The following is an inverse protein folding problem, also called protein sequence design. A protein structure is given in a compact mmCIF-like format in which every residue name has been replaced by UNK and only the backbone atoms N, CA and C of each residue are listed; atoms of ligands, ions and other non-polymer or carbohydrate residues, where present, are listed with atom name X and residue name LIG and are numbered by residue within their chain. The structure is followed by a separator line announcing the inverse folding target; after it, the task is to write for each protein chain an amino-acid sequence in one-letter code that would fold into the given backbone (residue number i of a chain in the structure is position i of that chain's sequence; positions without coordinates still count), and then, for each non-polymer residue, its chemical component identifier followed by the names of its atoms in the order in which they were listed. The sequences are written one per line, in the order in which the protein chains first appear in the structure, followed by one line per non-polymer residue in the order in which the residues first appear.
data_IF_215274888902
#
_entry.id   IF_215274888902
#
_cell.length_a   1.000
_cell.length_b   1.000
_cell.length_c   1.000
_cell.angle_alpha   90.00
_cell.angle_beta   90.00
_cell.angle_gamma   90.00
#
_symmetry.space_group_name_H-M   'P 1'
#
loop_
_entity.id
_entity.type
_entity.pdbx_description
1 polymer ?
#
# COMPACT_ATOMS: atom_id res chain seq x y z
N UNK A 1 12.48 8.99 3.40
CA UNK A 1 11.47 9.44 2.99
C UNK A 1 11.32 10.91 3.64
N UNK A 2 11.05 12.03 2.82
CA UNK A 2 11.43 12.98 3.67
C UNK A 2 9.71 13.40 3.99
N UNK A 3 10.02 14.21 4.40
CA UNK A 3 8.67 15.29 5.55
C UNK A 3 8.25 16.19 4.52
N UNK A 4 6.76 15.22 3.35
CA UNK A 4 6.67 16.11 1.99
C UNK A 4 5.65 17.19 2.66
N UNK A 5 5.54 17.24 3.84
CA UNK A 5 4.69 18.00 4.65
C UNK A 5 4.94 17.90 6.38
N UNK A 6 6.28 18.92 6.54
CA UNK A 6 6.73 18.93 7.66
C UNK A 6 5.60 19.11 8.87
N UNK A 7 4.76 20.05 8.44
CA UNK A 7 3.50 20.28 9.55
C UNK A 7 2.93 19.51 9.60
N UNK A 8 2.12 18.63 9.13
CA UNK A 8 1.59 17.51 9.31
C UNK A 8 1.52 15.98 10.12
N UNK A 9 1.30 15.86 11.20
CA UNK A 9 0.98 14.41 11.62
C UNK A 9 -0.09 13.65 10.69
N UNK A 10 0.89 12.19 10.19
CA UNK A 10 0.48 11.78 9.46
C UNK A 10 0.49 10.05 10.15
N UNK A 11 -0.15 9.02 9.29
CA UNK A 11 -0.16 7.72 9.75
C UNK A 11 1.11 6.99 10.00
N UNK A 12 2.22 7.82 9.69
CA UNK A 12 3.33 7.02 9.97
C UNK A 12 4.83 7.59 11.11
N UNK A 13 3.83 8.84 11.78
CA UNK A 13 4.05 9.87 12.79
C UNK A 13 4.78 9.31 13.75
N UNK A 14 3.41 8.30 14.19
CA UNK A 14 4.23 7.42 15.89
C UNK A 14 5.18 6.66 15.77
N UNK A 15 4.95 5.58 14.11
CA UNK A 15 6.16 5.03 14.05
C UNK A 15 7.59 5.34 13.86
N UNK A 16 7.77 6.36 13.21
CA UNK A 16 8.94 7.31 13.71
C UNK A 16 9.30 7.95 14.42
N UNK A 17 8.64 8.23 15.43
CA UNK A 17 8.63 8.58 16.45
C UNK A 17 9.02 7.55 17.72
N UNK A 18 8.42 6.76 17.27
CA UNK A 18 8.13 5.28 19.00
C UNK A 18 9.72 5.42 19.52
N UNK A 19 9.56 5.04 20.67
CA UNK A 19 10.65 4.86 21.51
C UNK A 19 11.71 4.05 20.96
N UNK A 20 11.91 3.27 20.57
CA UNK A 20 12.63 2.29 19.89
C UNK A 20 13.18 2.53 19.17
N UNK A 21 12.40 3.53 17.65
CA UNK A 21 13.23 3.82 16.46
C UNK A 21 13.88 5.19 16.51
N UNK A 22 13.05 6.13 17.24
CA UNK A 22 13.92 6.81 17.04
C UNK A 22 15.43 7.11 17.35
N UNK A 23 16.38 6.52 18.13
CA UNK A 23 17.33 6.40 18.35
C UNK A 23 18.35 5.90 17.27
N UNK A 24 17.70 5.46 16.26
CA UNK A 24 18.07 4.70 15.40
C UNK A 24 17.54 5.69 13.41
N UNK A 25 16.69 6.38 13.56
CA UNK A 25 16.64 7.47 12.68
C UNK A 25 17.83 8.53 12.44
N UNK A 26 18.09 8.45 10.97
CA UNK A 26 19.33 9.40 10.37
C UNK A 26 18.62 10.91 10.51
N UNK A 27 17.42 11.05 10.21
CA UNK A 27 16.75 12.18 11.02
C UNK A 27 15.35 12.16 10.85
N UNK A 28 14.73 13.37 11.13
CA UNK A 28 13.50 13.46 11.75
C UNK A 28 12.63 12.97 10.64
N UNK A 29 11.81 11.98 11.01
CA UNK A 29 10.77 11.35 10.44
C UNK A 29 11.53 10.55 9.36
N UNK A 30 12.14 9.88 9.44
CA UNK A 30 13.25 8.57 8.89
C UNK A 30 12.37 7.44 9.40
N UNK A 31 11.79 6.41 8.48
CA UNK A 31 11.30 5.44 8.80
C UNK A 31 12.00 4.28 8.60
N UNK A 32 13.09 4.36 8.18
CA UNK A 32 14.46 3.30 7.91
C UNK A 32 13.90 2.93 6.19
N UNK A 33 14.53 1.90 5.71
CA UNK A 33 14.12 1.33 4.70
C UNK A 33 12.99 0.08 4.27
N UNK A 34 12.01 0.93 4.64
CA UNK A 34 10.46 0.63 4.91
C UNK A 34 9.90 0.50 2.91
N UNK A 35 8.73 0.32 2.57
CA UNK A 35 7.80 -0.17 1.30
C UNK A 35 8.68 0.31 0.48
N UNK A 36 8.57 1.44 0.02
CA UNK A 36 8.70 2.53 -0.84
C UNK A 36 10.11 2.39 -1.42
N UNK A 37 11.11 2.02 -0.54
CA UNK A 37 12.81 1.82 -0.81
C UNK A 37 13.06 0.55 -0.83
N UNK A 38 12.09 -0.83 -0.74
CA UNK A 38 12.29 -1.92 -1.27
C UNK A 38 11.70 -1.97 -2.47
N UNK A 39 10.32 -1.10 -2.79
CA UNK A 39 10.01 -1.44 -3.88
C UNK A 39 11.03 -1.00 -5.32
N UNK A 40 11.74 0.47 -4.83
CA UNK A 40 12.18 1.14 -5.69
C UNK A 40 14.02 0.89 -5.49
N UNK A 41 14.38 0.44 -4.61
CA UNK A 41 15.75 0.64 -4.36
C UNK A 41 16.01 -0.73 -3.21
N UNK A 42 15.94 -1.93 -3.89
CA UNK A 42 16.45 -2.89 -3.18
C UNK A 42 17.65 -3.48 -3.55
N UNK A 43 18.41 -3.78 -2.58
CA UNK A 43 19.90 -3.59 -2.32
C UNK A 43 20.09 -4.96 -2.79
N UNK A 44 21.52 -5.37 -4.25
CA UNK A 44 21.75 -6.56 -4.19
C UNK A 44 23.19 -7.11 -2.98
N UNK A 45 23.47 -7.88 -2.89
CA UNK A 45 24.71 -8.55 -2.15
C UNK A 45 26.12 -7.90 -2.78
N UNK A 46 26.05 -7.76 -4.14
CA UNK A 46 27.20 -6.92 -4.73
C UNK A 46 27.06 -5.76 -4.78
N UNK A 47 26.17 -4.86 -3.97
CA UNK A 47 26.14 -3.45 -4.01
C UNK A 47 24.83 -2.51 -4.83
N UNK A 48 24.78 -3.61 -5.84
CA UNK A 48 23.66 -3.23 -6.91
C UNK A 48 22.59 -3.12 -6.07
N UNK A 49 21.13 -2.39 -7.01
CA UNK A 49 19.83 -1.78 -6.38
C UNK A 49 18.76 -2.45 -7.49
N UNK A 50 17.80 -2.82 -7.21
CA UNK A 50 16.24 -3.09 -7.98
C UNK A 50 15.23 -2.50 -7.86
N UNK A 51 15.11 -1.79 -8.95
CA UNK A 51 13.36 -0.86 -9.12
C UNK A 51 12.92 -2.26 -9.34
N UNK A 52 11.95 -2.94 -8.31
CA UNK A 52 11.25 -4.18 -8.64
C UNK A 52 10.02 -3.28 -9.38
N UNK A 53 9.34 -2.06 -8.70
CA UNK A 53 8.41 -1.72 -9.62
C UNK A 53 8.38 -1.09 -11.04
N UNK A 54 9.28 -0.82 -11.14
CA UNK A 54 9.70 -0.43 -12.96
C UNK A 54 9.91 -1.20 -13.39
N UNK A 55 10.81 -2.39 -13.25
CA UNK A 55 11.04 -3.63 -13.91
C UNK A 55 9.65 -4.29 -14.07
N UNK A 56 8.54 -4.92 -13.44
CA UNK A 56 7.46 -4.97 -13.29
C UNK A 56 6.11 -4.40 -14.20
N UNK A 57 6.24 -3.10 -14.39
CA UNK A 57 6.13 -2.13 -15.51
C UNK A 57 6.31 -2.68 -16.58
N UNK A 58 7.48 -2.37 -16.82
CA UNK A 58 8.43 -2.60 -18.27
C UNK A 58 7.90 -4.18 -18.28
N UNK A 59 8.12 -5.33 -17.90
CA UNK A 59 7.29 -7.00 -17.89
C UNK A 59 6.36 -6.96 -18.35
N UNK A 60 5.08 -6.14 -17.32
CA UNK A 60 3.75 -6.46 -17.75
C UNK A 60 3.62 -6.14 -19.32
N UNK A 61 4.41 -4.73 -20.10
CA UNK A 61 4.00 -3.97 -21.32
C UNK A 61 4.82 -4.83 -22.12
N UNK A 62 5.89 -5.78 -22.20
CA UNK A 62 6.35 -6.55 -22.82
C UNK A 62 6.14 -7.84 -22.68
N UNK A 63 6.04 -8.89 -21.87
CA UNK A 63 5.49 -9.87 -21.50
C UNK A 63 4.42 -10.42 -20.12
N UNK A 64 3.06 -9.78 -20.52
CA UNK A 64 1.79 -9.54 -19.70
C UNK A 64 1.68 -10.91 -18.97
N UNK A 65 2.08 -12.10 -19.71
CA UNK A 65 1.50 -13.72 -19.11
C UNK A 65 2.17 -14.49 -18.51
N UNK A 66 3.38 -13.36 -17.90
CA UNK A 66 4.71 -13.86 -16.82
C UNK A 66 4.36 -13.92 -15.39
N UNK A 67 4.82 -15.27 -15.09
CA UNK A 67 4.24 -15.53 -13.94
C UNK A 67 4.52 -14.90 -12.70
N UNK A 68 6.18 -14.23 -13.02
CA UNK A 68 6.88 -13.85 -11.57
C UNK A 68 7.03 -12.25 -11.77
N UNK A 69 5.03 -11.31 -12.11
CA UNK A 69 5.45 -10.13 -11.66
C UNK A 69 4.97 -9.98 -10.14
N UNK A 70 6.02 -10.11 -9.50
CA UNK A 70 5.91 -10.25 -7.96
C UNK A 70 7.04 -9.09 -7.48
N UNK A 71 6.35 -8.13 -6.44
CA UNK A 71 6.98 -7.42 -5.93
C UNK A 71 7.03 -7.72 -3.96
N UNK A 72 8.41 -8.03 -3.73
CA UNK A 72 8.39 -7.90 -1.87
C UNK A 72 8.38 -6.80 -1.57
N UNK A 73 8.45 -6.52 -0.32
CA UNK A 73 8.93 -5.49 0.52
C UNK A 73 9.83 -6.60 1.97
N UNK A 74 9.40 -7.57 2.10
CA UNK A 74 10.08 -8.30 3.12
C UNK A 74 11.36 -8.59 2.62
N UNK A 75 12.25 -8.19 3.30
CA UNK A 75 13.87 -8.12 3.37
C UNK A 75 14.56 -8.60 4.67
N UNK A 76 14.72 -9.93 4.80
CA UNK A 76 15.45 -10.51 5.87
C UNK A 76 16.64 -10.43 6.14
N UNK A 77 17.26 -9.47 5.57
CA UNK A 77 18.86 -8.67 6.11
C UNK A 77 18.65 -7.00 6.37
N UNK A 78 17.35 -6.78 6.15
CA UNK A 78 17.16 -5.10 6.29
C UNK A 78 15.96 -4.86 7.52
N UNK A 79 15.24 -5.88 8.03
CA UNK A 79 13.91 -5.80 9.13
C UNK A 79 14.60 -4.92 10.17
N UNK A 80 15.81 -5.20 10.36
CA UNK A 80 15.75 -4.17 11.72
C UNK A 80 16.26 -2.61 11.59
N UNK A 81 16.10 -2.56 10.37
CA UNK A 81 16.65 -0.93 9.55
C UNK A 81 15.68 -0.24 9.64
N UNK A 82 14.12 -0.95 9.74
CA UNK A 82 13.11 -0.81 9.53
C UNK A 82 11.99 0.02 10.73
N UNK A 83 11.36 1.28 10.75
CA UNK A 83 10.78 1.93 11.97
C UNK A 83 9.42 0.58 12.05
N UNK A 84 8.88 -0.32 11.48
CA UNK A 84 8.28 -0.72 11.76
C UNK A 84 8.44 -2.18 10.30
N UNK A 85 8.20 -2.98 10.27
CA UNK A 85 8.41 -4.26 9.41
C UNK A 85 7.56 -4.25 8.58
N UNK A 86 7.55 -4.82 7.08
CA UNK A 86 6.17 -4.41 5.91
C UNK A 86 5.09 -5.29 6.81
N UNK A 87 3.59 -4.71 6.62
CA UNK A 87 2.98 -5.45 7.38
C UNK A 87 1.99 -6.61 5.87
N UNK A 88 1.77 -5.46 5.08
CA UNK A 88 2.09 -5.66 3.40
C UNK A 88 3.16 -6.44 2.63
N UNK A 89 3.64 -7.50 2.97
CA UNK A 89 4.54 -8.32 2.65
C UNK A 89 5.43 -8.12 1.08
N UNK A 90 4.21 -8.91 0.36
CA UNK A 90 4.63 -8.84 -1.30
C UNK A 90 2.83 -8.85 -2.06
N UNK A 91 2.88 -8.38 -2.72
CA UNK A 91 2.15 -8.95 -4.29
C UNK A 91 2.60 -9.01 -5.34
N UNK A 92 1.79 -9.72 -5.91
CA UNK A 92 2.13 -10.04 -7.33
C UNK A 92 0.72 -9.77 -8.72
N UNK A 93 1.08 -8.98 -10.21
CA UNK A 93 0.47 -8.89 -10.37
C UNK A 93 -0.15 -10.22 -11.35
N UNK A 94 -1.31 -10.45 -12.37
CA UNK A 94 -1.26 -11.39 -13.29
C UNK A 94 -2.30 -10.76 -14.55
N UNK A 95 -2.30 -10.73 -15.24
CA UNK A 95 -2.63 -10.40 -16.78
C UNK A 95 -3.39 -11.87 -17.47
N UNK A 96 -5.13 -11.34 -17.67
CA UNK A 96 -5.61 -12.44 -18.35
C UNK A 96 -6.57 -11.62 -19.37
N UNK A 97 -6.48 -12.15 -20.57
CA UNK A 97 -8.11 -11.12 -21.32
C UNK A 97 -7.56 -9.98 -21.38
N UNK A 98 -6.68 -9.30 -21.14
CA UNK A 98 -6.54 -8.00 -21.27
C UNK A 98 -6.52 -6.66 -20.09
N UNK A 99 -7.03 -7.79 -18.89
CA UNK A 99 -7.52 -7.37 -17.70
C UNK A 99 -5.89 -7.53 -16.61
N UNK A 100 -5.76 -6.15 -15.81
CA UNK A 100 -4.56 -6.94 -14.74
C UNK A 100 -5.41 -7.02 -12.98
N UNK A 101 -4.94 -7.75 -12.36
CA UNK A 101 -5.33 -8.73 -10.99
C UNK A 101 -4.32 -8.28 -10.48
N UNK A 102 -4.17 -8.28 -8.73
CA UNK A 102 -3.21 -7.90 -8.00
C UNK A 102 -3.39 -8.45 -6.66
N UNK A 103 -2.65 -9.58 -6.03
CA UNK A 103 -3.25 -10.54 -5.35
C UNK A 103 -1.67 -9.95 -4.07
N UNK A 104 -2.38 -9.86 -3.11
CA UNK A 104 -1.41 -9.22 -2.01
C UNK A 104 -1.19 -9.86 -0.41
N UNK A 105 -0.49 -10.23 -0.15
CA UNK A 105 -0.32 -11.20 1.33
C UNK A 105 0.24 -10.21 2.05
N UNK A 106 -0.55 -10.56 3.30
CA UNK A 106 -0.61 -9.54 4.78
C UNK A 106 -0.20 -10.12 5.57
N UNK A 107 0.97 -10.01 6.70
CA UNK A 107 1.49 -11.30 7.85
C UNK A 107 0.09 -10.12 9.17
N UNK A 108 0.24 -9.36 8.99
CA UNK A 108 -0.39 -8.48 10.34
C UNK A 108 -1.69 -7.62 10.20
N UNK A 109 -2.93 -8.07 10.06
CA UNK A 109 -4.06 -7.08 9.65
C UNK A 109 -4.61 -6.75 10.43
N UNK A 110 -4.28 -5.34 11.07
CA UNK A 110 -5.45 -4.81 12.04
C UNK A 110 -6.82 -4.60 10.85
N UNK A 111 -7.90 -5.37 11.64
CA UNK A 111 -8.93 -5.24 10.96
C UNK A 111 -9.47 -4.02 10.58
N UNK A 112 -9.79 -3.33 11.79
CA UNK A 112 -10.73 -1.88 11.69
C UNK A 112 -9.81 -0.86 10.90
N UNK A 113 -8.46 -0.52 11.37
CA UNK A 113 -8.08 0.55 11.37
C UNK A 113 -6.86 0.44 9.52
N UNK A 114 -6.24 -0.62 9.88
CA UNK A 114 -5.12 -1.11 8.65
C UNK A 114 -6.11 -1.70 7.37
N UNK A 115 -6.72 -2.38 7.43
CA UNK A 115 -7.37 -3.43 6.60
C UNK A 115 -8.09 -2.70 5.38
N UNK A 116 -8.93 -1.40 6.08
CA UNK A 116 -9.44 -1.06 5.14
C UNK A 116 -8.63 0.18 4.24
N UNK A 117 -7.53 1.02 4.83
CA UNK A 117 -6.49 1.73 4.25
C UNK A 117 -5.87 0.88 2.98
N UNK A 118 -5.28 -0.43 3.46
CA UNK A 118 -4.60 -1.44 2.42
C UNK A 118 -5.79 -1.77 1.61
N UNK A 119 -6.97 -2.07 1.54
CA UNK A 119 -7.85 -2.54 0.55
C UNK A 119 -7.77 -1.32 -0.35
N UNK A 120 -7.94 0.07 -0.39
CA UNK A 120 -8.27 1.59 -1.08
C UNK A 120 -6.85 1.36 -1.93
N UNK A 121 -5.53 1.42 -0.78
CA UNK A 121 -4.72 1.49 -1.34
C UNK A 121 -3.97 0.51 -2.33
N UNK A 122 -3.82 -0.71 -2.49
CA UNK A 122 -3.79 -1.69 -3.60
C UNK A 122 -4.93 -1.74 -4.54
N UNK A 123 -6.43 -1.42 -4.29
CA UNK A 123 -7.09 -1.13 -5.10
C UNK A 123 -6.64 -0.10 -6.34
N UNK A 124 -6.07 1.77 -5.37
CA UNK A 124 -5.30 2.75 -6.43
C UNK A 124 -4.46 2.35 -7.16
N UNK A 125 -3.16 1.48 -6.58
CA UNK A 125 -2.51 0.85 -7.22
C UNK A 125 -2.19 -0.21 -8.40
N UNK A 126 -3.52 -0.75 -8.36
CA UNK A 126 -4.03 -1.86 -9.67
C UNK A 126 -4.72 -1.04 -10.83
N UNK A 127 -5.21 0.28 -9.85
CA UNK A 127 -5.96 1.30 -11.55
C UNK A 127 -4.41 1.87 -12.15
N UNK A 128 -3.35 2.38 -11.05
CA UNK A 128 -2.81 3.03 -11.65
C UNK A 128 -1.57 2.52 -12.50
N UNK A 129 -1.48 1.18 -11.96
CA UNK A 129 -0.48 0.07 -13.05
C UNK A 129 -1.23 -0.09 -14.43
N UNK A 130 -2.70 -0.23 -14.11
CA UNK A 130 -3.37 -1.19 -15.14
C UNK A 130 -3.44 0.25 -16.30
N UNK A 131 -3.50 1.56 -15.67
CA UNK A 131 -3.63 2.66 -16.58
C UNK A 131 -2.07 2.99 -17.32
N UNK A 132 -1.38 2.66 -17.00
CA UNK A 132 0.02 3.32 -17.53
C UNK A 132 1.21 1.90 -18.29
N UNK A 133 -0.25 0.55 -18.28
CA UNK A 133 0.34 -0.40 -19.10
C UNK A 133 -0.91 -1.04 -19.63
N UNK A 134 -1.76 0.40 -19.98
CA UNK A 134 -2.92 0.12 -21.04
C UNK A 134 -3.93 -1.30 -21.25
N UNK A 135 -4.02 -1.71 -19.67
CA UNK A 135 -5.03 -3.08 -19.26
C UNK A 135 -6.33 -2.17 -18.47
N UNK A 136 -7.12 -3.15 -18.31
CA UNK A 136 -8.10 -2.96 -17.57
C UNK A 136 -8.33 -3.49 -16.14
N UNK A 137 -8.35 -2.83 -15.26
CA UNK A 137 -8.21 -2.75 -13.57
C UNK A 137 -9.27 -4.00 -13.74
N UNK A 138 -8.67 -5.44 -13.30
CA UNK A 138 -9.90 -6.09 -12.41
C UNK A 138 -9.86 -6.61 -11.47
N UNK A 139 -9.56 -7.68 -10.63
CA UNK A 139 -9.31 -8.24 -9.19
C UNK A 139 -8.42 -7.79 -8.48
N UNK A 140 -8.61 -7.36 -7.13
CA UNK A 140 -7.54 -7.19 -5.56
C UNK A 140 -8.33 -7.96 -4.82
N UNK A 141 -7.05 -9.82 -5.01
CA UNK A 141 -6.73 -10.69 -3.67
C UNK A 141 -6.36 -9.87 -2.18
N UNK A 142 -7.09 -10.01 -1.65
CA UNK A 142 -5.93 -10.11 -0.33
C UNK A 142 -6.09 -11.45 0.99
N UNK A 143 -4.88 -12.07 0.72
CA UNK A 143 -4.45 -12.95 1.77
C UNK A 143 -3.91 -12.43 3.12
N UNK A 144 -4.82 -12.27 4.20
CA UNK A 144 -4.61 -12.16 5.46
C UNK A 144 -4.17 -13.09 6.44
N UNK A 145 -3.33 -12.96 6.89
CA UNK A 145 -2.46 -13.73 7.82
C UNK A 145 -3.18 -14.27 8.96
N UNK A 146 -2.52 -12.68 10.03
CA UNK A 146 -2.93 -12.77 11.62
C UNK A 146 -4.07 -11.60 11.34
N UNK A 147 -5.28 -12.20 11.04
CA UNK A 147 -6.48 -10.82 10.72
C UNK A 147 -7.00 -10.58 12.42
N UNK A 148 -6.91 -9.53 12.89
CA UNK A 148 -7.01 -9.47 14.40
C UNK A 148 -7.43 -7.95 14.45
N UNK A 149 -8.83 -7.67 15.42
CA UNK A 149 -9.37 -6.39 16.08
C UNK A 149 -8.51 -5.99 17.60
N UNK A 150 -8.00 -4.97 17.65
CA UNK A 150 -7.76 -4.77 19.44
C UNK A 150 -8.47 -4.41 19.85
N UNK A 151 -8.31 -5.08 21.19
CA UNK A 151 -9.38 -4.55 22.45
C UNK A 151 -9.88 -2.96 22.61
N UNK A 152 -9.46 -2.52 22.54
CA UNK A 152 -9.79 -0.53 22.40
C UNK A 152 -10.42 -0.78 21.13
N UNK A 153 -10.67 -1.26 19.67
CA UNK A 153 -11.64 -1.26 19.05
C UNK A 153 -13.06 -1.55 18.83
N UNK A 154 -13.48 -2.24 19.82
CA UNK A 154 -14.42 -3.49 19.87
C UNK A 154 -15.88 -2.41 19.64
N UNK A 155 -15.85 -1.90 20.87
CA UNK A 155 -17.24 -0.40 20.60
C UNK A 155 -17.27 0.12 19.01
N UNK A 156 -16.29 0.45 18.58
CA UNK A 156 -16.04 1.34 17.02
C UNK A 156 -16.21 -0.20 16.17
N UNK A 157 -15.98 -1.19 16.18
CA UNK A 157 -15.82 -2.30 15.46
C UNK A 157 -17.89 -2.61 15.06
N UNK A 158 -18.15 -2.86 16.50
CA UNK A 158 -19.87 -3.03 16.78
C UNK A 158 -20.29 -1.94 16.04
N UNK A 159 -19.94 -0.79 16.24
CA UNK A 159 -20.59 0.33 15.58
C UNK A 159 -21.02 0.50 14.38
N UNK A 160 -19.54 0.16 13.64
CA UNK A 160 -19.78 -0.02 11.98
C UNK A 160 -20.38 -1.14 11.32
N UNK A 161 -19.95 -2.64 12.38
CA UNK A 161 -21.41 -3.37 11.76
C UNK A 161 -22.69 -3.40 11.97
N UNK A 162 -23.18 -2.20 12.83
CA UNK A 162 -24.84 -1.89 12.40
C UNK A 162 -25.23 -1.07 11.74
N UNK A 163 -24.42 -0.79 10.45
CA UNK A 163 -24.37 0.11 9.53
C UNK A 163 -24.38 -0.85 8.18
N UNK A 164 -25.40 -0.27 7.70
CA UNK A 164 -26.24 -1.16 6.13
C UNK A 164 -24.89 -0.07 5.35
N UNK A 165 -24.24 -1.32 4.14
CA UNK A 165 -23.01 -0.67 3.35
C UNK A 165 -24.15 0.35 2.34
N UNK A 166 -23.69 1.49 1.83
CA UNK A 166 -23.64 2.08 0.40
C UNK A 166 -23.10 1.14 -0.31
N UNK A 167 -23.76 1.53 -1.63
CA UNK A 167 -23.14 1.55 -3.06
C UNK A 167 -21.95 1.72 -2.93
N UNK A 168 -20.51 1.01 -3.62
CA UNK A 168 -19.50 1.30 -3.46
C UNK A 168 -19.18 2.53 -4.98
N UNK A 169 -18.13 3.61 -4.48
CA UNK A 169 -17.67 4.45 -5.23
C UNK A 169 -17.21 3.97 -6.72
N UNK A 170 -17.21 4.79 -7.45
CA UNK A 170 -16.08 4.65 -9.10
C UNK A 170 -14.69 5.61 -8.58
N UNK A 171 -13.81 4.80 -9.08
CA UNK A 171 -12.72 5.54 -8.67
C UNK A 171 -12.10 6.07 -10.24
N UNK A 172 -11.78 7.30 -10.81
CA UNK A 172 -11.62 7.94 -11.71
C UNK A 172 -10.48 8.86 -11.66
N UNK A 173 -9.35 8.29 -13.39
CA UNK A 173 -7.96 8.59 -12.75
C UNK A 173 -7.80 9.70 -14.34
N UNK A 174 -7.04 10.41 -13.95
CA UNK A 174 -6.50 11.44 -15.15
C UNK A 174 -5.89 10.54 -16.21
N UNK A 175 -6.83 10.10 -17.37
CA UNK A 175 -6.00 9.45 -18.55
C UNK A 175 -4.71 9.62 -19.09
N UNK A 176 -4.86 11.41 -19.34
CA UNK A 176 -3.83 11.80 -19.89
C UNK A 176 -2.04 11.09 -18.96
N UNK A 177 -2.16 10.30 -18.11
CA UNK A 177 -1.11 10.59 -17.09
C UNK A 177 -0.54 9.22 -17.56
N UNK A 178 0.30 8.53 -18.37
CA UNK A 178 1.04 7.34 -18.61
C UNK A 178 2.42 6.63 -17.88
N UNK A 179 2.65 7.18 -16.73
CA UNK A 179 3.56 7.24 -15.81
C UNK A 179 3.21 7.27 -14.54
N UNK A 180 3.83 6.12 -13.96
CA UNK A 180 3.31 5.39 -12.87
C UNK A 180 3.89 6.95 -12.01
N UNK A 181 5.02 7.80 -11.69
CA UNK A 181 5.51 8.26 -10.95
C UNK A 181 5.27 9.64 -11.06
N UNK A 182 4.23 10.17 -12.15
CA UNK A 182 3.49 11.63 -12.42
C UNK A 182 2.66 11.42 -11.82
N UNK A 183 1.68 10.65 -11.55
CA UNK A 183 0.20 10.73 -10.64
C UNK A 183 0.55 11.87 -9.60
N UNK A 184 -0.54 12.50 -9.23
CA UNK A 184 -0.78 13.67 -7.87
C UNK A 184 -2.18 13.41 -7.65
N UNK A 185 -2.41 13.96 -6.81
CA UNK A 185 -3.56 13.79 -5.66
C UNK A 185 -5.06 14.60 -6.77
N UNK A 186 -4.60 15.29 -7.75
CA UNK A 186 -5.20 16.23 -8.26
C UNK A 186 -6.01 14.94 -9.49
N UNK A 187 -5.03 13.89 -10.18
CA UNK A 187 -5.11 12.96 -10.57
C UNK A 187 -6.27 11.94 -10.44
N UNK A 188 -6.43 12.40 -9.42
CA UNK A 188 -7.43 10.76 -8.25
C UNK A 188 -8.64 11.55 -7.47
N UNK A 189 -9.70 10.86 -8.29
CA UNK A 189 -11.05 11.68 -7.85
C UNK A 189 -11.70 10.28 -7.48
N UNK A 190 -12.44 10.08 -6.67
CA UNK A 190 -13.71 9.26 -6.10
C UNK A 190 -15.07 9.62 -6.16
N UNK A 191 -15.99 9.24 -7.03
CA UNK A 191 -17.00 9.55 -7.61
C UNK A 191 -18.18 8.91 -7.59
N UNK A 192 -19.28 9.97 -6.65
CA UNK A 192 -20.38 9.08 -5.95
C UNK A 192 -20.21 8.32 -4.49
N UNK A 193 -19.18 8.61 -4.02
CA UNK A 193 -18.51 8.13 -2.67
C UNK A 193 -19.59 8.91 -0.77
N UNK A 194 -20.50 7.62 -1.21
CA UNK A 194 -21.66 7.68 0.29
C UNK A 194 -21.13 6.95 1.18
N UNK A 195 -20.58 7.68 2.36
CA UNK A 195 -20.13 6.88 3.43
C UNK A 195 -20.87 7.34 4.78
N UNK A 196 -21.16 6.94 5.94
CA UNK A 196 -21.65 7.07 7.55
C UNK A 196 -20.30 7.73 8.31
N UNK A 197 -20.15 8.74 8.98
CA UNK A 197 -19.92 8.97 9.57
C UNK A 197 -18.59 8.68 10.38
N UNK A 198 -17.52 9.27 10.46
CA UNK A 198 -16.27 8.88 10.39
C UNK A 198 -16.42 8.36 11.95
N UNK A 199 -15.44 7.18 11.87
CA UNK A 199 -15.61 6.68 13.93
C UNK A 199 -13.84 6.70 14.05
N UNK A 200 -13.94 7.40 14.92
CA UNK A 200 -12.35 7.71 15.53
C UNK A 200 -12.12 6.42 16.66
N UNK A 201 -10.70 5.91 15.99
CA UNK A 201 -10.11 5.05 17.05
C UNK A 201 -8.42 5.51 17.09
N UNK A 202 -7.92 4.99 18.55
CA UNK A 202 -6.51 5.48 18.30
C UNK A 202 -5.78 4.38 17.74
N UNK A 203 -4.52 4.27 16.96
CA UNK A 203 -3.82 3.40 16.53
C UNK A 203 -2.65 2.74 17.84
N UNK A 204 -3.01 1.27 17.95
CA UNK A 204 -1.70 0.86 19.06
C UNK A 204 -0.78 0.83 18.48
N UNK A 205 0.34 1.72 19.24
CA UNK A 205 2.20 1.70 19.22
C UNK A 205 2.55 1.03 20.05
#
# INVERSE_FOLDING_TARGET
HGTRVPEKTTIWTANAEASFWKPKARFEGDLGRVYGVQWRNWKLPDGGEIDQLKNIIERIKKDPYDRRLVISAWNPGEIDQMALPPCHMLFQFFVAQGKLSLAMTQRSCDMFLGVPFNIASYALLLNMVAQVTDLEPDEVILTLNDAHIYHNHFEQVREQLSREPYPLPKLQLNPEIKDIDKFTMDDIKLVDYQYHPTIKADMAV
#
